data_IF_200800114544
#
_entry.id   IF_200800114544
#
_cell.length_a   1.000
_cell.length_b   1.000
_cell.length_c   1.000
_cell.angle_alpha   90.00
_cell.angle_beta   90.00
_cell.angle_gamma   90.00
#
_symmetry.space_group_name_H-M   'P 1'
#
loop_
_entity.id
_entity.type
_entity.pdbx_description
1 polymer ?
#
# COMPACT_ATOMS: atom_id res chain seq x y z
N UNK A 1 -13.54 3.56 6.94
CA UNK A 1 -12.27 3.01 7.06
C UNK A 1 -11.90 2.22 5.89
N UNK A 2 -10.94 2.19 4.97
CA UNK A 2 -10.24 1.32 4.12
C UNK A 2 -9.84 0.22 4.34
N UNK A 3 -9.79 -1.04 3.96
CA UNK A 3 -8.81 -1.70 4.04
C UNK A 3 -7.91 -1.98 3.43
N UNK A 4 -6.34 -2.20 4.35
CA UNK A 4 -5.17 -2.31 3.52
C UNK A 4 -4.97 -3.54 3.63
N UNK A 5 -4.41 -4.36 2.67
CA UNK A 5 -3.79 -5.55 2.49
C UNK A 5 -2.14 -5.66 3.37
N UNK A 6 -1.53 -6.20 3.47
CA UNK A 6 -0.03 -6.52 3.71
C UNK A 6 0.58 -8.01 3.58
N UNK A 7 1.45 -7.88 2.80
CA UNK A 7 1.98 -9.32 2.20
C UNK A 7 3.01 -8.92 2.00
N UNK A 8 3.75 -10.01 2.07
CA UNK A 8 5.30 -9.91 1.70
C UNK A 8 5.48 -10.27 0.48
N UNK A 9 6.75 -9.78 -0.34
CA UNK A 9 7.32 -9.22 -1.20
C UNK A 9 8.12 -9.89 -1.48
N UNK A 10 9.09 -9.86 -2.52
CA UNK A 10 10.73 -10.56 -2.47
C UNK A 10 11.58 -10.01 -2.07
N UNK A 11 12.54 -10.84 -1.59
CA UNK A 11 13.82 -10.23 -0.42
C UNK A 11 13.30 -9.28 0.10
N UNK A 12 12.09 -10.19 1.29
CA UNK A 12 11.65 -9.40 2.34
C UNK A 12 11.24 -7.89 2.29
N UNK A 13 10.57 -7.64 0.91
CA UNK A 13 9.98 -6.18 0.70
C UNK A 13 8.38 -6.20 1.32
N UNK A 14 8.01 -5.09 1.53
CA UNK A 14 6.39 -5.69 1.93
C UNK A 14 5.47 -4.68 0.78
N UNK A 15 4.80 -5.62 0.48
CA UNK A 15 3.67 -5.52 -0.47
C UNK A 15 2.19 -4.16 0.27
N UNK A 16 1.56 -3.63 -0.17
CA UNK A 16 0.35 -3.11 0.05
C UNK A 16 -0.62 -2.62 -0.61
N UNK A 17 -1.82 -2.95 -0.75
CA UNK A 17 -2.97 -3.03 -1.48
C UNK A 17 -4.19 -2.68 -0.50
N UNK A 18 -4.53 -1.54 -1.38
CA UNK A 18 -5.94 -1.00 -1.26
C UNK A 18 -6.96 -1.90 -2.04
N UNK A 19 -7.80 -2.77 -1.74
CA UNK A 19 -8.54 -3.33 -2.90
C UNK A 19 -9.96 -2.80 -2.98
N UNK A 20 -10.37 -1.88 -2.24
CA UNK A 20 -11.47 -0.72 -2.84
C UNK A 20 -11.43 0.18 -3.86
N UNK A 21 -9.72 0.47 -3.80
CA UNK A 21 -9.01 0.99 -4.92
C UNK A 21 -8.63 0.48 -6.28
N UNK A 22 -8.81 0.40 -7.06
CA UNK A 22 -8.13 -0.57 -8.12
C UNK A 22 -6.96 0.48 -8.54
N UNK A 23 -6.06 -0.64 -8.61
CA UNK A 23 -5.02 -0.53 -8.89
C UNK A 23 -4.06 0.50 -7.74
N UNK A 24 -4.52 0.58 -6.90
CA UNK A 24 -3.92 1.67 -5.34
C UNK A 24 -3.27 0.22 -4.74
N UNK A 25 -1.68 -0.04 -5.51
CA UNK A 25 -0.72 -0.88 -4.56
C UNK A 25 0.60 -0.05 -3.88
N UNK A 26 0.89 -0.12 -3.27
CA UNK A 26 2.78 0.28 -2.94
C UNK A 26 3.46 -0.68 -2.55
N UNK A 27 4.49 -0.26 -2.75
CA UNK A 27 5.84 -1.46 -1.74
C UNK A 27 6.93 -0.72 -0.99
N UNK A 28 7.31 -1.45 -0.27
CA UNK A 28 8.39 -0.62 0.48
C UNK A 28 9.49 -1.53 1.39
N UNK A 29 10.63 -0.87 1.37
CA UNK A 29 11.64 -2.41 1.90
C UNK A 29 11.25 -2.86 3.42
N UNK A 30 10.30 -2.09 3.89
CA UNK A 30 9.75 -3.05 5.37
C UNK A 30 8.17 -3.03 5.16
N UNK A 31 7.43 -3.86 6.15
CA UNK A 31 6.12 -3.79 6.36
C UNK A 31 5.61 -2.20 6.21
N UNK A 32 6.34 -1.64 7.45
CA UNK A 32 5.64 -0.43 8.11
C UNK A 32 6.09 0.82 6.89
N UNK A 33 6.93 0.93 5.86
CA UNK A 33 7.83 1.58 4.52
C UNK A 33 6.15 1.54 3.69
N UNK A 34 6.02 0.05 3.48
CA UNK A 34 4.78 -0.68 2.69
C UNK A 34 3.38 0.32 2.80
N UNK A 35 3.44 0.34 4.48
CA UNK A 35 2.17 0.70 5.05
C UNK A 35 2.31 2.47 5.06
N UNK A 36 3.06 3.03 4.96
CA UNK A 36 3.46 4.24 5.02
C UNK A 36 3.06 4.79 3.42
N UNK A 37 3.71 4.09 2.23
CA UNK A 37 3.31 4.33 1.23
C UNK A 37 2.55 4.32 0.37
N UNK A 38 1.35 3.02 0.99
CA UNK A 38 0.14 3.08 0.67
C UNK A 38 -0.77 4.04 1.29
N UNK A 39 -0.47 4.73 1.99
CA UNK A 39 -1.48 5.81 2.69
C UNK A 39 -1.13 6.94 2.24
N UNK A 40 0.11 7.66 1.82
CA UNK A 40 -0.02 8.31 0.71
C UNK A 40 -0.47 8.03 -0.84
N UNK A 41 -0.51 6.77 -1.28
CA UNK A 41 -1.37 6.35 -2.39
C UNK A 41 -2.60 6.45 -2.80
N UNK A 42 -3.11 6.51 -1.06
CA UNK A 42 -4.48 6.48 -1.07
C UNK A 42 -5.26 7.81 -0.99
N UNK A 43 -4.16 8.80 -0.39
CA UNK A 43 -4.16 10.44 -0.54
C UNK A 43 -4.18 11.10 -2.13
N UNK A 44 -3.35 10.55 -2.73
CA UNK A 44 -3.46 10.97 -3.83
C UNK A 44 -4.28 10.42 -4.67
N UNK A 45 -4.82 9.23 -4.57
CA UNK A 45 -5.57 8.92 -5.19
C UNK A 45 -7.33 9.33 -5.35
N UNK A 46 -7.56 9.72 -4.05
CA UNK A 46 -8.68 10.06 -3.83
C UNK A 46 -8.74 12.20 -3.53
N UNK A 47 -7.67 12.40 -3.54
CA UNK A 47 -7.40 13.82 -3.60
C UNK A 47 -8.03 14.27 -5.52
N UNK A 48 -8.10 13.47 -5.90
CA UNK A 48 -8.43 13.61 -7.56
C UNK A 48 -10.30 14.16 -7.70
#
# INVERSE_FOLDING_TARGET
MRQVLIYPGEDGYGVAECPSLPGCISQGKTREEALQNIKEAIQGYIAY
#
